data_IF_912162900912
#
_entry.id   IF_912162900912
#
_cell.length_a   1.000
_cell.length_b   1.000
_cell.length_c   1.000
_cell.angle_alpha   90.00
_cell.angle_beta   90.00
_cell.angle_gamma   90.00
#
_symmetry.space_group_name_H-M   'P 1'
#
loop_
_entity.id
_entity.type
_entity.pdbx_description
1 polymer ?
#
# COMPACT_ATOMS: atom_id res chain seq x y z
N UNK A 1 -13.40 2.58 5.48
CA UNK A 1 -11.83 3.18 5.49
C UNK A 1 -10.44 2.68 5.68
N UNK A 2 -9.22 1.84 5.08
CA UNK A 2 -8.40 1.16 6.15
C UNK A 2 -7.09 1.97 5.93
N UNK A 3 -6.46 1.69 7.17
CA UNK A 3 -4.87 2.59 7.10
C UNK A 3 -3.82 1.42 5.97
N UNK A 4 -3.96 2.04 4.79
CA UNK A 4 -3.13 1.15 3.73
C UNK A 4 -2.64 2.20 2.72
N UNK A 5 -1.31 1.77 2.32
CA UNK A 5 -1.31 2.18 0.89
C UNK A 5 -1.71 1.56 -0.07
N UNK A 6 -2.17 2.12 -1.29
CA UNK A 6 -2.77 0.71 -2.62
C UNK A 6 -2.02 1.93 -3.88
N UNK A 7 -2.06 0.65 -4.48
CA UNK A 7 -1.19 1.05 -5.53
C UNK A 7 -1.91 0.33 -6.90
N UNK A 8 -1.81 0.53 -8.38
CA UNK A 8 -2.46 0.06 -9.09
C UNK A 8 -1.36 -0.67 -10.68
N UNK A 9 -1.87 -2.15 -10.97
CA UNK A 9 -1.82 -2.60 -12.17
C UNK A 9 -2.76 -3.31 -12.88
N UNK A 10 -2.63 -3.08 -14.25
CA UNK A 10 -3.44 -3.60 -15.10
C UNK A 10 -5.28 -3.47 -14.40
N UNK A 11 -5.77 -2.67 -14.19
CA UNK A 11 -7.01 -1.86 -13.35
C UNK A 11 -7.53 -2.76 -11.79
N UNK A 12 -5.84 -3.75 -11.39
CA UNK A 12 -5.78 -4.49 -10.08
C UNK A 12 -5.68 -3.42 -9.10
N UNK A 13 -6.50 -3.64 -8.01
CA UNK A 13 -5.41 -2.85 -6.98
C UNK A 13 -4.87 -4.25 -5.80
N UNK A 14 -3.20 -3.22 -5.52
CA UNK A 14 -2.83 -3.90 -4.77
C UNK A 14 -2.79 -2.90 -3.23
N UNK A 15 -3.33 -3.45 -2.47
CA UNK A 15 -3.60 -3.13 -0.87
C UNK A 15 -2.77 -3.42 -0.13
N UNK A 16 -1.79 -2.48 0.22
CA UNK A 16 -0.29 -2.86 1.34
C UNK A 16 -1.39 -2.20 3.05
N UNK A 17 -1.79 -3.09 4.01
CA UNK A 17 -1.94 -3.02 5.07
C UNK A 17 -1.38 -2.77 6.20
N UNK A 18 -0.69 -1.61 6.50
CA UNK A 18 0.52 -1.94 7.92
C UNK A 18 0.27 -0.91 9.09
N UNK A 19 1.01 -1.37 10.30
CA UNK A 19 1.25 -1.05 11.06
C UNK A 19 2.36 0.40 11.07
N UNK A 20 2.61 1.50 11.53
CA UNK A 20 3.86 2.26 11.18
C UNK A 20 4.62 1.64 11.46
N UNK A 21 6.12 2.13 10.65
CA UNK A 21 7.57 1.71 10.46
C UNK A 21 7.46 0.45 9.67
N UNK A 22 6.63 -0.63 9.17
CA UNK A 22 6.66 -1.42 8.17
C UNK A 22 7.11 -1.50 7.28
N UNK A 23 7.61 0.02 6.79
CA UNK A 23 8.14 -0.12 5.15
C UNK A 23 7.05 0.07 4.43
N UNK A 24 5.88 0.32 4.76
CA UNK A 24 4.62 0.86 3.30
C UNK A 24 4.95 2.14 3.07
N UNK A 25 5.34 2.96 3.31
CA UNK A 25 5.41 3.82 2.32
C UNK A 25 6.19 4.30 1.68
N UNK A 26 7.39 3.34 2.03
CA UNK A 26 8.99 3.23 1.22
C UNK A 26 8.44 2.34 -0.06
N UNK A 27 7.90 1.11 0.53
CA UNK A 27 7.06 0.06 -0.35
C UNK A 27 6.11 0.78 -1.55
N UNK A 28 5.19 1.20 -1.36
CA UNK A 28 4.51 2.25 -2.09
C UNK A 28 4.96 2.93 -2.63
N UNK A 29 5.92 3.84 -2.57
CA UNK A 29 6.77 4.86 -3.09
C UNK A 29 7.78 4.23 -4.13
N UNK A 30 8.59 2.62 -3.79
CA UNK A 30 8.85 2.45 -4.63
C UNK A 30 8.69 1.46 -6.02
N UNK A 31 7.64 0.97 -5.41
CA UNK A 31 6.55 0.34 -6.50
C UNK A 31 6.07 1.39 -7.80
N UNK A 32 5.59 2.60 -7.02
CA UNK A 32 5.27 3.82 -8.19
C UNK A 32 6.13 3.91 -9.02
N UNK A 33 7.40 3.87 -8.29
CA UNK A 33 9.15 4.17 -9.43
C UNK A 33 9.28 3.06 -10.35
N UNK A 34 8.45 1.80 -10.41
CA UNK A 34 8.22 0.73 -11.18
C UNK A 34 7.29 0.41 -11.74
N UNK A 35 6.46 1.20 -12.11
CA UNK A 35 5.63 0.82 -12.66
C UNK A 35 3.80 1.14 -12.81
N UNK A 36 3.98 0.54 -11.44
CA UNK A 36 2.97 0.62 -10.68
C UNK A 36 2.25 1.98 -10.38
N UNK A 37 0.73 1.62 -10.68
CA UNK A 37 0.12 3.68 -10.45
C UNK A 37 -0.25 3.59 -9.35
N UNK A 38 0.67 4.58 -8.28
CA UNK A 38 0.21 5.11 -7.10
C UNK A 38 -1.33 5.42 -6.64
N UNK A 39 -2.07 4.81 -6.04
CA UNK A 39 -3.42 5.60 -5.95
C UNK A 39 -3.45 6.19 -4.41
N UNK A 40 -2.80 5.73 -2.85
CA UNK A 40 -2.83 6.15 -1.67
C UNK A 40 -1.40 5.67 -0.76
N UNK A 41 -1.15 6.57 0.17
CA UNK A 41 -0.25 5.56 0.78
C UNK A 41 -0.85 5.62 2.04
N UNK A 42 -1.86 6.66 2.80
CA UNK A 42 -2.36 6.46 4.00
C UNK A 42 -4.43 5.91 4.46
N UNK A 43 -4.91 6.30 2.82
CA UNK A 43 -6.21 5.71 3.41
C UNK A 43 -6.60 4.98 1.83
N UNK A 44 -7.11 3.72 2.59
CA UNK A 44 -7.60 2.90 1.40
C UNK A 44 -9.56 3.08 1.34
N UNK A 45 -9.73 3.85 0.83
CA UNK A 45 -11.13 3.98 0.24
C UNK A 45 -11.34 3.49 -0.36
N UNK A 46 -12.82 2.35 -0.58
CA UNK A 46 -13.41 1.15 -0.82
C UNK A 46 -15.21 1.96 -0.53
N UNK A 47 -15.76 2.00 -2.09
CA UNK A 47 -16.67 2.28 -2.06
C UNK A 47 -17.43 1.31 -1.94
N UNK A 48 -18.81 1.28 -0.84
CA UNK A 48 -19.75 0.52 -0.75
C UNK A 48 -20.60 -0.41 -1.04
N UNK A 49 -21.07 0.44 -2.90
CA UNK A 49 -21.51 -0.38 -3.35
C UNK A 49 -21.72 -1.20 -4.54
N UNK A 50 -20.17 -0.98 -5.46
CA UNK A 50 -19.54 -1.78 -6.13
C UNK A 50 -17.97 -2.43 -5.54
N UNK A 51 -17.79 -1.79 -4.37
CA UNK A 51 -16.39 -2.58 -3.89
C UNK A 51 -15.13 -1.94 -4.37
N UNK A 52 -15.14 -0.81 -5.02
CA UNK A 52 -13.95 -0.50 -5.97
C UNK A 52 -13.02 0.60 -5.33
N UNK A 53 -11.52 0.37 -5.31
CA UNK A 53 -10.98 1.63 -4.78
C UNK A 53 -10.64 2.74 -5.32
N UNK A 54 -11.18 3.65 -4.68
CA UNK A 54 -11.01 5.07 -4.89
C UNK A 54 -9.61 5.51 -4.78
N UNK A 55 -8.95 6.31 -5.85
CA UNK A 55 -7.72 6.92 -5.17
C UNK A 55 -7.88 8.47 -5.10
N UNK A 56 -6.82 8.48 -4.20
CA UNK A 56 -6.15 9.86 -3.39
C UNK A 56 -4.63 10.01 -3.82
N UNK A 57 -4.46 10.32 -4.64
CA UNK A 57 -3.09 10.63 -5.32
C UNK A 57 -2.34 11.76 -4.43
N UNK A 58 -1.98 12.08 -2.92
CA UNK A 58 -1.46 12.93 -2.22
C UNK A 58 0.26 12.78 -2.36
N UNK A 59 1.00 13.71 -1.72
CA UNK A 59 2.54 13.22 -1.42
C UNK A 59 2.47 12.23 -0.21
N UNK A 60 3.37 11.29 -0.44
CA UNK A 60 3.70 10.52 0.22
C UNK A 60 5.15 11.31 1.52
N UNK A 61 4.32 10.82 2.83
CA UNK A 61 5.32 11.43 3.77
C UNK A 61 6.44 10.29 4.14
N UNK A 62 7.87 10.17 3.51
CA UNK A 62 8.77 9.63 3.51
C UNK A 62 9.85 9.99 5.22
N UNK A 63 10.24 9.22 5.95
CA UNK A 63 10.59 9.51 7.28
C UNK A 63 12.32 9.01 7.08
N UNK A 64 13.07 10.02 7.82
CA UNK A 64 14.50 9.37 8.42
C UNK A 64 15.08 8.47 6.88
N UNK A 65 15.59 7.39 7.80
CA UNK A 65 16.34 6.61 6.51
C UNK A 65 15.46 6.57 4.83
N UNK A 66 14.16 6.37 5.11
CA UNK A 66 13.30 5.91 3.99
C UNK A 66 13.69 7.13 2.78
N UNK A 67 13.71 8.50 3.06
CA UNK A 67 14.18 9.64 2.40
C UNK A 67 15.78 9.33 1.16
N UNK A 68 16.61 8.69 1.90
CA UNK A 68 17.37 8.59 1.37
C UNK A 68 18.33 7.28 0.51
N UNK A 69 16.82 6.24 1.10
CA UNK A 69 16.16 5.23 0.05
C UNK A 69 15.26 5.15 -1.10
N UNK A 70 14.77 6.13 -1.17
CA UNK A 70 14.28 6.06 -2.17
C UNK A 70 14.75 7.29 -2.94
N UNK A 71 15.47 8.72 -2.68
CA UNK A 71 16.46 8.77 -3.41
C UNK A 71 17.77 7.91 -4.77
N UNK A 72 17.92 7.14 -3.39
CA UNK A 72 18.90 6.26 -4.31
C UNK A 72 18.07 5.05 -4.85
N UNK A 73 16.92 4.76 -5.14
CA UNK A 73 16.13 3.81 -5.76
C UNK A 73 15.95 4.52 -6.83
N UNK A 74 15.54 5.57 -6.77
CA UNK A 74 14.73 6.57 -8.15
C UNK A 74 15.30 7.88 -7.93
N UNK A 75 16.44 8.27 -9.22
CA UNK A 75 17.00 9.71 -9.14
C UNK A 75 16.38 10.39 -9.73
N UNK A 76 14.79 10.35 -10.49
CA UNK A 76 14.04 11.46 -10.84
C UNK A 76 12.66 11.36 -10.07
N UNK A 77 13.01 11.27 -8.73
CA UNK A 77 11.89 11.69 -7.65
C UNK A 77 12.25 12.88 -7.18
N UNK A 78 11.04 13.90 -7.00
CA UNK A 78 10.87 15.47 -6.20
C UNK A 78 10.77 15.01 -5.04
N UNK A 79 11.41 15.02 -4.35
CA UNK A 79 11.14 15.28 -2.73
C UNK A 79 11.10 16.57 -1.91
N UNK A 80 9.78 17.35 -1.39
CA UNK A 80 10.27 17.96 -1.12
C UNK A 80 11.14 18.93 0.24
N UNK A 81 10.86 19.83 0.84
CA UNK A 81 11.77 20.36 2.14
C UNK A 81 11.69 19.45 3.05
N UNK A 82 12.92 19.23 3.87
CA UNK A 82 13.45 18.45 4.76
C UNK A 82 12.70 19.19 6.14
N UNK A 83 11.98 18.48 6.76
CA UNK A 83 11.66 18.92 7.82
C UNK A 83 12.49 18.52 9.12
N UNK A 84 13.26 18.90 9.60
CA UNK A 84 13.84 17.96 11.07
C UNK A 84 13.14 18.11 12.02
N UNK A 85 13.72 17.34 13.49
CA UNK A 85 13.07 16.87 14.57
C UNK A 85 11.70 17.48 14.75
N UNK A 86 11.20 16.65 13.84
CA UNK A 86 9.68 16.11 14.16
C UNK A 86 9.32 15.23 15.40
N UNK A 87 8.10 15.12 15.55
CA UNK A 87 7.97 14.20 17.12
C UNK A 87 8.04 12.96 16.00
N UNK A 88 8.15 12.84 14.10
CA UNK A 88 8.32 11.51 13.88
C UNK A 88 9.87 11.27 12.91
N UNK A 89 10.29 11.91 13.89
CA UNK A 89 12.20 12.22 12.97
C UNK A 89 12.00 13.32 12.19
N UNK A 90 12.87 12.91 11.20
CA UNK A 90 12.95 13.82 9.47
C UNK A 90 12.01 13.59 8.51
N UNK A 91 11.34 14.54 7.79
CA UNK A 91 10.18 14.13 7.27
C UNK A 91 10.29 14.95 5.98
N UNK A 92 10.23 14.27 4.75
CA UNK A 92 10.00 14.58 3.16
C UNK A 92 8.63 14.72 2.59
N UNK A 93 8.51 15.08 2.01
CA UNK A 93 6.96 14.53 1.05
C UNK A 93 7.54 14.63 -0.26
N UNK A 94 7.24 12.90 -0.91
CA UNK A 94 7.57 12.43 -1.93
C UNK A 94 6.26 12.85 -2.73
N UNK A 95 6.64 14.02 -3.93
CA UNK A 95 5.65 13.93 -4.81
C UNK A 95 4.96 12.92 -5.62
N UNK A 96 3.30 12.96 -5.54
CA UNK A 96 2.83 11.79 -6.34
C UNK A 96 3.20 11.62 -7.87
N UNK A 97 3.46 10.62 -8.64
CA UNK A 97 3.42 10.89 -9.82
C UNK A 97 2.11 11.45 -10.96
N UNK A 98 2.88 12.01 -11.23
CA UNK A 98 1.68 13.11 -12.26
C UNK A 98 0.22 12.08 -13.06
N UNK A 99 0.87 11.14 -13.94
CA UNK A 99 0.14 9.94 -13.81
C UNK A 99 -0.97 9.88 -13.09
N UNK A 100 -0.46 9.60 -11.85
CA UNK A 100 -1.53 9.31 -10.87
C UNK A 100 -2.29 10.30 -10.48
N UNK A 101 -2.30 11.60 -10.67
CA UNK A 101 -3.19 12.33 -10.32
C UNK A 101 -3.72 12.67 -11.54
N UNK A 102 -3.59 12.57 -12.87
CA UNK A 102 -4.18 12.53 -13.50
C UNK A 102 -5.18 11.58 -14.23
N UNK A 103 -4.93 10.82 -13.55
CA UNK A 103 -5.87 9.54 -13.28
C UNK A 103 -6.95 9.16 -11.88
N UNK A 104 -6.42 10.50 -11.24
CA UNK A 104 -7.17 10.05 -10.28
C UNK A 104 -8.88 9.90 -9.92
N UNK A 105 -9.34 9.70 -11.02
CA UNK A 105 -10.89 9.42 -11.06
C UNK A 105 -10.97 7.84 -11.55
N UNK A 106 -10.39 7.50 -11.85
CA UNK A 106 -10.21 5.77 -12.47
C UNK A 106 -10.03 5.12 -11.40
N UNK A 107 -11.30 4.08 -10.68
CA UNK A 107 -11.12 3.52 -9.58
C UNK A 107 -10.54 1.91 -9.87
N UNK A 108 -9.85 1.12 -8.94
CA UNK A 108 -9.42 0.14 -9.31
C UNK A 108 -10.10 -0.95 -8.74
N UNK A 109 -9.99 -2.35 -9.22
CA UNK A 109 -10.53 -3.77 -8.37
C UNK A 109 -9.60 -4.05 -7.35
N UNK A 110 -10.05 -4.05 -6.03
CA UNK A 110 -9.36 -4.58 -4.96
C UNK A 110 -8.64 -6.78 -5.12
N UNK A 111 -7.49 -6.77 -5.26
CA UNK A 111 -6.94 -8.09 -5.80
C UNK A 111 -6.35 -8.53 -5.08
N UNK A 112 -5.31 -7.90 -4.62
CA UNK A 112 -4.05 -8.60 -3.59
C UNK A 112 -4.46 -7.50 -2.74
N UNK A 113 -4.04 -8.38 -1.42
CA UNK A 113 -3.83 -7.65 -0.03
C UNK A 113 -2.64 -8.47 0.67
N UNK A 114 -1.12 -7.95 0.99
CA UNK A 114 -0.19 -8.07 1.49
C UNK A 114 0.13 -6.92 2.05
N UNK A 115 0.60 -7.84 3.09
CA UNK A 115 0.60 -7.57 5.07
C UNK A 115 2.29 -7.05 4.90
N UNK A 116 3.21 -5.98 4.56
CA UNK A 116 4.69 -5.91 4.32
C UNK A 116 4.97 -5.87 5.61
N UNK A 117 6.09 -6.41 5.68
CA UNK A 117 7.21 -6.20 7.02
C UNK A 117 8.45 -5.75 6.55
N UNK A 118 9.19 -4.55 7.04
CA UNK A 118 10.14 -4.34 6.43
C UNK A 118 11.35 -5.19 7.74
N UNK A 119 12.43 -6.21 7.23
CA UNK A 119 13.38 -6.56 8.09
C UNK A 119 15.07 -6.73 7.25
N UNK A 120 15.87 -5.93 8.29
CA UNK A 120 17.30 -5.77 7.14
C UNK A 120 17.97 -7.04 7.62
N UNK A 121 18.45 -7.07 6.46
CA UNK A 121 18.97 -8.30 5.73
C UNK A 121 18.29 -9.60 6.01
N UNK A 122 16.75 -9.24 5.32
CA UNK A 122 16.51 -10.56 5.04
C UNK A 122 16.14 -10.99 3.76
N UNK A 123 16.22 -12.16 3.33
CA UNK A 123 15.28 -12.93 1.86
C UNK A 123 13.94 -12.40 2.04
N UNK A 124 13.47 -12.06 0.58
CA UNK A 124 11.93 -12.00 0.37
C UNK A 124 11.50 -13.06 0.99
N UNK A 125 10.27 -13.43 1.50
CA UNK A 125 9.44 -14.16 1.74
C UNK A 125 7.88 -12.91 1.55
N UNK A 126 7.32 -14.63 0.53
CA UNK A 126 6.09 -13.90 0.18
C UNK A 126 5.36 -15.36 0.65
N UNK A 127 4.48 -15.33 1.86
CA UNK A 127 3.78 -16.29 1.97
C UNK A 127 2.06 -15.98 1.80
N UNK A 128 1.09 -17.08 1.66
CA UNK A 128 -0.18 -17.21 1.52
C UNK A 128 -0.98 -16.65 2.93
N UNK A 129 -1.85 -16.03 3.04
CA UNK A 129 -2.71 -16.22 4.47
C UNK A 129 -4.11 -16.46 4.07
N UNK A 130 -4.27 -17.24 5.16
CA UNK A 130 -5.48 -18.36 5.12
C UNK A 130 -6.62 -16.79 5.40
N UNK A 131 -7.78 -16.81 4.92
CA UNK A 131 -8.97 -15.69 4.92
C UNK A 131 -9.26 -15.36 6.41
N UNK A 132 -9.57 -16.26 7.09
CA UNK A 132 -9.70 -15.64 8.47
C UNK A 132 -8.50 -14.54 9.28
N UNK A 133 -6.72 -15.22 8.95
CA UNK A 133 -5.89 -14.38 9.19
C UNK A 133 -5.70 -13.30 8.57
N UNK A 134 -5.95 -13.49 7.36
CA UNK A 134 -6.31 -11.91 6.62
C UNK A 134 -7.36 -11.04 6.99
N UNK A 135 -8.42 -11.54 7.57
CA UNK A 135 -9.65 -10.60 7.64
C UNK A 135 -9.00 -10.13 9.31
N UNK A 136 -8.75 -11.06 10.01
CA UNK A 136 -8.14 -10.11 11.41
C UNK A 136 -7.18 -9.35 11.36
N UNK A 137 -6.20 -9.57 10.41
CA UNK A 137 -5.26 -8.22 10.20
C UNK A 137 -5.63 -6.94 9.44
N UNK A 138 -6.73 -7.25 8.59
CA UNK A 138 -7.12 -6.24 8.24
C UNK A 138 -8.33 -5.03 8.62
N UNK A 139 -9.07 -6.02 9.85
CA UNK A 139 -10.00 -5.56 9.99
C UNK A 139 -9.13 -4.28 11.50
N UNK A 140 -7.97 -5.11 12.04
CA UNK A 140 -7.40 -4.06 13.03
C UNK A 140 -6.73 -3.22 12.64
N UNK A 141 -6.37 -2.80 11.18
CA UNK A 141 -5.77 -1.57 10.34
C UNK A 141 -7.03 -0.81 9.90
N UNK A 142 -8.14 -0.61 10.15
CA UNK A 142 -9.62 -0.19 9.80
C UNK A 142 -9.59 0.80 10.62
N UNK A 143 -9.89 2.17 10.81
CA UNK A 143 -10.14 3.18 11.23
C UNK A 143 -11.34 3.37 11.91
N UNK A 144 -12.24 2.82 10.98
CA UNK A 144 -13.76 3.29 11.30
C UNK A 144 -14.88 1.42 11.66
N UNK A 145 -13.99 0.52 11.85
CA UNK A 145 -14.67 -1.07 11.78
C UNK A 145 -15.52 -0.39 13.33
N UNK A 146 -15.55 -0.29 14.08
CA UNK A 146 -15.92 -0.37 14.75
C UNK A 146 -16.88 0.89 14.94
N UNK A 147 -16.92 1.68 14.33
CA UNK A 147 -17.34 3.07 14.20
C UNK A 147 -19.18 2.62 13.38
N UNK A 148 -18.85 2.06 12.26
CA UNK A 148 -19.48 1.11 11.14
C UNK A 148 -20.12 0.12 11.24
N UNK A 149 -19.37 -0.59 12.69
CA UNK A 149 -20.52 -1.74 12.80
C UNK A 149 -20.72 -3.22 11.81
N UNK A 150 -21.49 -3.42 11.84
CA UNK A 150 -21.86 -4.14 11.23
C UNK A 150 -21.73 -4.24 9.35
N UNK A 151 -21.95 -2.72 8.96
CA UNK A 151 -21.29 -2.16 7.33
C UNK A 151 -20.11 -2.56 7.53
N UNK A 152 -19.09 -1.94 8.49
CA UNK A 152 -17.70 -2.39 8.37
C UNK A 152 -17.01 -3.90 7.91
N UNK A 153 -17.96 -4.38 9.04
CA UNK A 153 -17.70 -5.79 9.09
C UNK A 153 -17.74 -6.63 7.37
N UNK A 154 -19.26 -6.15 6.85
CA UNK A 154 -19.41 -6.56 5.16
C UNK A 154 -18.36 -6.16 4.58
N UNK A 155 -18.24 -5.06 4.32
CA UNK A 155 -17.03 -4.64 3.67
C UNK A 155 -16.03 -5.05 3.54
N UNK A 156 -15.14 -5.48 4.55
CA UNK A 156 -13.88 -6.30 4.99
C UNK A 156 -13.85 -7.84 4.43
N UNK A 157 -15.29 -8.37 4.71
CA UNK A 157 -15.69 -9.69 4.13
C UNK A 157 -15.59 -9.45 3.14
N UNK A 158 -16.24 -8.56 2.42
CA UNK A 158 -16.42 -8.78 0.93
C UNK A 158 -15.06 -8.79 0.26
N UNK A 159 -14.07 -7.86 0.79
CA UNK A 159 -12.47 -7.73 0.03
C UNK A 159 -11.89 -8.90 0.69
N UNK A 160 -11.88 -9.83 1.61
CA UNK A 160 -10.74 -10.90 1.86
C UNK A 160 -11.55 -12.08 1.21
N UNK A 161 -12.81 -11.66 0.86
CA UNK A 161 -13.39 -13.00 -0.09
C UNK A 161 -13.58 -12.79 -1.80
N UNK A 162 -13.05 -11.48 -2.09
CA UNK A 162 -12.78 -11.06 -3.49
C UNK A 162 -10.77 -11.41 -3.63
N UNK A 163 -10.36 -10.61 -2.87
CA UNK A 163 -8.56 -11.25 -2.69
C UNK A 163 -7.93 -11.90 -2.24
N UNK A 164 -6.74 -12.12 -2.78
CA UNK A 164 -5.82 -13.13 -2.34
C UNK A 164 -4.54 -12.51 -1.65
N UNK A 165 -4.97 -13.00 -0.05
CA UNK A 165 -3.85 -11.98 0.89
C UNK A 165 -2.43 -12.99 1.29
N UNK A 166 -1.72 -12.08 1.40
CA UNK A 166 -0.25 -12.66 1.66
C UNK A 166 0.51 -11.84 3.23
N UNK A 167 1.17 -12.19 3.38
CA UNK A 167 2.17 -12.38 4.30
C UNK A 167 3.68 -11.64 3.56
N UNK A 168 4.13 -10.11 3.90
CA UNK A 168 5.30 -10.39 3.45
C UNK A 168 6.65 -9.96 4.20
N UNK A 169 7.63 -10.54 3.79
CA UNK A 169 8.71 -10.05 4.70
C UNK A 169 9.77 -9.15 3.62
N UNK A 170 10.55 -8.85 4.01
CA UNK A 170 11.69 -8.06 2.93
C UNK A 170 12.40 -6.81 2.98
N UNK A 171 13.67 -6.89 2.43
CA UNK A 171 14.97 -5.91 3.00
C UNK A 171 15.39 -5.46 1.56
N UNK A 172 14.90 -5.85 0.38
CA UNK A 172 15.39 -4.81 -1.06
C UNK A 172 13.91 -4.49 -1.92
N UNK A 173 14.36 -3.58 -2.08
CA UNK A 173 13.17 -3.04 -2.81
C UNK A 173 13.40 -3.69 -4.19
N UNK A 174 14.07 -4.29 -5.13
CA UNK A 174 14.10 -4.67 -6.52
C UNK A 174 13.72 -6.31 -6.33
N UNK A 175 14.03 -7.10 -5.47
CA UNK A 175 13.40 -8.12 -5.13
C UNK A 175 11.90 -8.52 -4.91
N UNK A 176 11.66 -7.64 -4.06
CA UNK A 176 10.33 -7.75 -3.83
C UNK A 176 9.29 -7.25 -4.40
N UNK A 177 10.04 -5.98 -5.22
CA UNK A 177 9.02 -5.65 -6.34
C UNK A 177 8.59 -6.44 -7.26
N UNK A 178 10.07 -7.55 -7.80
CA UNK A 178 10.23 -8.86 -8.72
C UNK A 178 9.03 -9.67 -8.18
N UNK A 179 8.96 -9.76 -6.76
CA UNK A 179 7.89 -10.85 -6.36
C UNK A 179 6.54 -10.50 -6.49
N UNK A 180 6.23 -8.99 -6.28
CA UNK A 180 4.89 -8.37 -6.37
C UNK A 180 4.42 -8.28 -7.61
N UNK A 181 5.00 -8.44 -8.59
CA UNK A 181 5.05 -8.06 -10.33
C UNK A 181 4.38 -9.76 -10.85
N UNK A 182 5.14 -11.06 -9.77
CA UNK A 182 4.75 -12.29 -10.33
C UNK A 182 3.66 -12.66 -9.78
N UNK A 183 2.80 -11.15 -9.01
CA UNK A 183 1.62 -12.23 -8.35
C UNK A 183 0.81 -12.59 -9.22
N UNK A 184 0.04 -13.87 -9.27
CA UNK A 184 -1.15 -14.28 -9.97
C UNK A 184 -2.12 -13.62 -10.39
N UNK A 185 -2.21 -13.12 -12.09
CA UNK A 185 -3.54 -12.40 -12.18
C UNK A 185 -4.87 -13.50 -11.83
N UNK A 186 -5.80 -13.45 -11.20
CA UNK A 186 -6.75 -13.85 -10.87
C UNK A 186 -7.68 -13.41 -11.72
N UNK A 187 -8.10 -14.55 -12.51
CA UNK A 187 -9.46 -13.92 -13.41
C UNK A 187 -10.34 -14.05 -13.02
N UNK A 188 -11.35 -13.32 -12.78
CA UNK A 188 -12.73 -13.76 -13.27
C UNK A 188 -13.46 -13.39 -14.17
#
# INVERSE_FOLDING_TARGET
MLHAAVLERHGKALILPALPGSGKSTLAAALAQRGWRFLSDEFCLIHPADGQVIPIPRPTPLKNESIAVIRNFASDVFIGPLFEKTRKGTIGHLRAPAASIERMKETATPTWIVFPKYQSQSAVMLEPLSKSAAFLKLATNSFNYTLLGDTGFKAIKSIINTCDGYSLCYSNLDDVITQLDALPNNGR
#
